data_IF_142275226122
#
_entry.id   IF_142275226122
#
_cell.length_a   1.000
_cell.length_b   1.000
_cell.length_c   1.000
_cell.angle_alpha   90.00
_cell.angle_beta   90.00
_cell.angle_gamma   90.00
#
_symmetry.space_group_name_H-M   'P 1'
#
loop_
_entity.id
_entity.type
_entity.pdbx_description
1 polymer ?
#
# COMPACT_ATOMS: atom_id res chain seq x y z
N UNK A 1 13.23 14.03 -16.79
CA UNK A 1 12.16 13.53 -16.94
C UNK A 1 11.25 14.30 -15.76
N UNK A 2 10.64 14.87 -15.57
CA UNK A 2 9.60 15.51 -14.71
C UNK A 2 9.29 14.80 -13.52
N UNK A 3 9.37 14.38 -12.80
CA UNK A 3 8.50 13.43 -11.39
C UNK A 3 7.54 14.13 -11.50
N UNK A 4 6.12 13.29 -12.28
CA UNK A 4 5.21 13.66 -11.75
C UNK A 4 4.61 14.05 -10.06
N UNK A 5 3.86 14.52 -10.18
CA UNK A 5 3.88 15.38 -8.11
C UNK A 5 2.26 14.14 -7.65
N UNK A 6 1.92 14.24 -6.84
CA UNK A 6 0.81 13.44 -6.37
C UNK A 6 -0.09 14.63 -6.48
N UNK A 7 -1.50 14.04 -7.24
CA UNK A 7 -2.60 14.72 -7.03
C UNK A 7 -3.19 14.61 -6.01
N UNK A 8 -3.88 15.72 -5.27
CA UNK A 8 -4.53 16.14 -4.47
C UNK A 8 -5.78 15.34 -4.35
N UNK A 9 -6.35 15.37 -4.98
CA UNK A 9 -8.17 14.59 -5.53
C UNK A 9 -7.29 12.90 -4.63
N UNK A 10 -6.48 12.21 -5.36
CA UNK A 10 -5.89 11.17 -5.23
C UNK A 10 -5.72 10.75 -4.08
N UNK A 11 -4.45 11.69 -3.93
CA UNK A 11 -4.49 11.70 -1.82
C UNK A 11 -5.30 12.10 -0.99
N UNK A 12 -6.36 12.72 -1.28
CA UNK A 12 -7.59 12.71 -0.34
C UNK A 12 -8.21 11.89 -0.27
N UNK A 13 -8.91 11.14 -1.64
CA UNK A 13 -9.63 9.89 -1.33
C UNK A 13 -9.03 8.33 -0.70
N UNK A 14 -7.84 8.44 -0.75
CA UNK A 14 -6.85 7.76 -0.27
C UNK A 14 -7.04 7.39 1.41
N UNK A 15 -6.89 9.17 1.64
CA UNK A 15 -6.59 9.53 3.41
C UNK A 15 -7.88 9.83 4.11
N UNK A 16 -9.22 9.76 3.16
CA UNK A 16 -10.68 9.42 3.56
C UNK A 16 -10.48 7.82 4.01
N UNK A 17 -10.15 6.89 2.61
CA UNK A 17 -10.58 5.60 3.07
C UNK A 17 -9.47 5.32 4.05
N UNK A 18 -8.73 5.97 4.66
CA UNK A 18 -7.69 4.97 5.51
C UNK A 18 -8.51 5.90 6.93
N UNK A 19 -9.46 6.77 7.01
CA UNK A 19 -10.13 7.33 8.55
C UNK A 19 -9.18 7.34 9.07
N UNK A 20 -7.73 8.33 8.72
CA UNK A 20 -6.96 8.80 9.63
C UNK A 20 -5.82 6.72 10.14
N UNK A 21 -6.17 5.95 9.67
CA UNK A 21 -5.78 4.76 10.99
C UNK A 21 -4.52 4.39 9.48
N UNK A 22 -3.83 3.71 9.89
CA UNK A 22 -2.78 2.91 8.57
C UNK A 22 -2.96 1.57 8.09
N UNK A 23 -3.55 1.74 6.68
CA UNK A 23 -3.86 0.48 6.23
C UNK A 23 -3.33 -0.77 6.08
N UNK A 24 -1.90 -0.78 6.20
CA UNK A 24 -1.67 -2.09 6.60
C UNK A 24 -1.35 -2.94 7.87
N UNK A 25 -1.81 -1.84 9.24
CA UNK A 25 -1.47 -2.52 10.10
C UNK A 25 -0.72 -4.02 10.48
N UNK A 26 0.55 -4.11 9.97
CA UNK A 26 1.23 -5.50 10.22
C UNK A 26 1.37 -5.61 12.00
N UNK A 27 1.32 -6.59 11.93
CA UNK A 27 1.18 -6.88 13.83
C UNK A 27 2.72 -6.98 13.98
N UNK A 28 2.70 -5.97 15.21
CA UNK A 28 4.21 -6.19 15.99
C UNK A 28 4.85 -4.59 15.08
N UNK A 29 4.60 -4.37 14.18
CA UNK A 29 5.21 -3.28 13.58
C UNK A 29 4.67 -1.85 13.86
N UNK A 30 3.02 -1.94 13.22
CA UNK A 30 2.21 -0.79 13.30
C UNK A 30 2.26 0.27 14.76
N UNK A 31 2.05 1.50 13.91
CA UNK A 31 1.87 2.42 15.10
C UNK A 31 0.67 2.79 15.08
N UNK A 32 -0.41 3.00 14.18
CA UNK A 32 -1.44 2.92 14.38
C UNK A 32 -1.84 4.03 13.07
N UNK A 33 -1.70 5.59 13.14
CA UNK A 33 -1.19 6.42 12.56
C UNK A 33 -1.15 6.59 10.94
N UNK A 34 -1.93 6.83 10.07
CA UNK A 34 -1.64 7.39 8.43
C UNK A 34 -0.95 8.32 8.75
N UNK A 35 0.60 8.21 7.59
CA UNK A 35 1.54 9.09 7.90
C UNK A 35 2.20 9.52 6.62
N UNK A 36 2.26 8.43 5.90
CA UNK A 36 2.63 8.37 4.33
C UNK A 36 1.26 7.61 3.10
N UNK A 37 1.65 7.93 1.94
CA UNK A 37 1.07 7.42 1.32
C UNK A 37 2.14 6.32 0.02
N UNK A 38 1.79 5.28 0.91
CA UNK A 38 2.91 4.05 0.17
C UNK A 38 2.16 3.91 -1.75
N UNK A 39 3.19 3.68 -2.24
CA UNK A 39 3.37 3.22 -3.75
C UNK A 39 3.42 1.84 -3.33
N UNK A 40 2.45 0.90 -4.05
CA UNK A 40 2.53 -0.64 -4.15
C UNK A 40 3.36 -1.06 -5.20
N UNK A 41 2.44 -0.66 -6.22
CA UNK A 41 3.52 -0.50 -7.58
C UNK A 41 4.87 0.85 -7.52
N UNK A 42 6.09 0.46 -7.16
CA UNK A 42 6.49 1.71 -6.92
C UNK A 42 7.01 2.19 -8.16
N UNK A 43 7.04 3.97 -7.42
CA UNK A 43 7.77 5.09 -9.01
C UNK A 43 8.76 4.69 -9.33
N UNK A 44 9.58 4.17 -8.99
CA UNK A 44 10.77 3.96 -9.39
C UNK A 44 10.70 2.91 -10.66
N UNK A 45 9.83 1.88 -10.56
CA UNK A 45 9.12 1.35 -11.55
C UNK A 45 7.79 1.24 -12.24
N UNK A 46 7.59 3.11 -12.24
CA UNK A 46 6.18 3.43 -13.40
C UNK A 46 5.19 3.55 -12.50
N UNK A 47 5.08 3.37 -11.46
CA UNK A 47 4.02 2.86 -10.48
C UNK A 47 3.61 4.43 -10.49
N UNK A 48 1.88 4.12 -11.47
CA UNK A 48 1.15 5.44 -11.14
C UNK A 48 0.35 6.05 -9.82
N UNK A 49 -0.12 7.04 -9.68
CA UNK A 49 -0.42 7.64 -8.73
C UNK A 49 -2.15 7.55 -8.74
N UNK A 50 -2.74 6.48 -8.31
CA UNK A 50 -3.89 6.06 -8.30
C UNK A 50 -3.92 5.47 -6.93
N UNK A 51 -5.46 5.65 -6.67
CA UNK A 51 -6.60 4.77 -5.49
C UNK A 51 -6.14 3.71 -5.12
N UNK A 52 -5.82 3.21 -6.28
CA UNK A 52 -5.69 1.64 -6.13
C UNK A 52 -4.58 1.23 -5.43
N UNK A 53 -2.98 1.85 -6.33
CA UNK A 53 -1.84 1.65 -5.91
C UNK A 53 -1.47 2.14 -4.65
N UNK A 54 -2.11 3.16 -4.70
CA UNK A 54 -1.78 3.77 -3.16
C UNK A 54 -2.58 3.30 -1.60
N UNK A 55 -1.45 3.03 -0.80
CA UNK A 55 -2.00 2.59 0.65
C UNK A 55 -1.71 4.16 1.52
N UNK A 56 -2.51 4.39 2.40
CA UNK A 56 -2.14 5.23 4.02
C UNK A 56 -1.61 4.74 4.55
N UNK A 57 -0.08 4.69 5.40
CA UNK A 57 0.58 3.72 6.38
C UNK A 57 1.24 4.76 6.74
N UNK A 58 2.01 4.10 8.32
CA UNK A 58 2.54 4.52 9.03
C UNK A 58 4.21 4.09 8.96
N UNK A 59 4.40 5.16 9.33
CA UNK A 59 5.90 5.67 8.89
C UNK A 59 7.09 3.66 9.21
N UNK A 60 6.51 3.64 10.44
CA UNK A 60 7.33 1.92 10.53
C UNK A 60 6.69 0.93 9.23
N UNK A 61 5.75 0.61 9.33
CA UNK A 61 5.17 -0.13 8.21
C UNK A 61 5.64 0.55 6.59
N UNK A 62 5.81 1.54 6.58
CA UNK A 62 6.36 2.23 5.60
C UNK A 62 7.42 1.21 4.97
N UNK A 63 8.55 1.77 6.40
CA UNK A 63 10.22 1.17 5.84
C UNK A 63 10.12 -0.27 6.26
N UNK A 64 9.08 -0.77 6.92
CA UNK A 64 9.63 -2.88 7.11
C UNK A 64 9.12 -3.05 6.04
N UNK A 65 8.04 -2.69 4.62
CA UNK A 65 7.69 -3.24 3.65
C UNK A 65 8.88 -2.79 2.62
N UNK A 66 9.61 -1.95 2.86
CA UNK A 66 10.96 -1.73 2.12
C UNK A 66 11.79 -2.55 2.24
N UNK A 67 12.37 -2.92 4.13
CA UNK A 67 13.28 -3.49 4.46
C UNK A 67 13.06 -5.21 4.33
N UNK A 68 11.44 -5.39 4.01
CA UNK A 68 11.38 -6.50 3.75
C UNK A 68 10.55 -7.55 2.46
N UNK A 69 10.93 -6.71 1.36
CA UNK A 69 10.74 -7.08 -0.20
C UNK A 69 9.92 -8.28 0.20
N UNK A 70 10.41 -9.36 0.66
CA UNK A 70 9.91 -10.92 0.40
C UNK A 70 8.29 -10.65 0.86
N UNK A 71 8.15 -10.21 2.15
CA UNK A 71 6.68 -9.97 3.23
C UNK A 71 6.00 -8.74 1.83
N UNK A 72 6.66 -7.71 1.56
CA UNK A 72 6.35 -6.82 0.69
C UNK A 72 5.47 -7.56 -0.23
N UNK A 73 5.88 -8.40 -1.21
CA UNK A 73 5.25 -8.62 -2.28
C UNK A 73 4.29 -9.96 -2.47
N UNK A 74 4.56 -10.62 -1.08
CA UNK A 74 3.54 -11.91 -1.02
C UNK A 74 2.37 -11.15 0.07
N UNK A 75 2.32 -9.74 0.44
CA UNK A 75 1.34 -9.41 1.44
C UNK A 75 0.93 -8.45 0.04
N UNK A 76 1.22 -8.36 -0.92
CA UNK A 76 0.76 -7.39 -2.09
C UNK A 76 1.01 -6.08 -1.86
N UNK A 77 1.59 -5.62 -0.19
CA UNK A 77 2.38 -4.21 -0.38
C UNK A 77 3.08 -3.45 -1.49
N UNK A 78 3.78 -4.64 -2.12
CA UNK A 78 4.38 -4.22 -3.02
C UNK A 78 3.77 -5.06 -3.98
N UNK A 79 4.39 -4.44 -5.60
CA UNK A 79 3.71 -4.88 -6.59
C UNK A 79 4.71 -4.82 -7.83
N UNK A 80 5.34 -6.03 -8.34
CA UNK A 80 6.14 -6.13 -9.30
C UNK A 80 5.30 -5.43 -10.78
N UNK A 81 6.49 -4.81 -11.52
CA UNK A 81 6.07 -4.01 -12.61
C UNK A 81 4.93 -4.89 -13.60
N UNK A 82 4.73 -6.07 -13.62
CA UNK A 82 4.52 -7.27 -14.79
C UNK A 82 3.20 -7.62 -13.80
N UNK A 83 2.93 -7.10 -12.99
CA UNK A 83 1.72 -8.13 -12.10
C UNK A 83 0.42 -6.37 -12.37
N UNK A 84 -0.55 -6.99 -12.09
CA UNK A 84 -2.04 -5.80 -12.45
C UNK A 84 -2.06 -4.79 -10.92
N UNK A 85 -1.80 -3.85 -10.48
CA UNK A 85 -2.65 -2.96 -9.61
C UNK A 85 -4.18 -3.58 -9.16
N UNK A 86 -4.56 -4.22 -8.15
CA UNK A 86 -5.89 -4.36 -7.47
C UNK A 86 -5.78 -4.22 -6.46
N UNK A 87 -7.29 -3.65 -5.72
CA UNK A 87 -7.37 -3.24 -4.51
C UNK A 87 -8.43 -4.41 -4.05
N UNK A 88 -8.51 -5.10 -3.05
CA UNK A 88 -7.66 -4.67 -1.87
C UNK A 88 -6.11 -5.23 -2.38
N UNK A 89 -5.29 -4.93 -1.14
CA UNK A 89 -3.57 -6.02 -1.17
C UNK A 89 -4.41 -7.59 -0.66
N UNK A 90 -3.79 -7.93 -0.65
CA UNK A 90 -3.68 -9.24 0.01
C UNK A 90 -3.74 -9.30 1.73
N UNK A 91 -3.20 -8.14 1.69
CA UNK A 91 -2.74 -8.37 3.61
C UNK A 91 -3.30 -6.74 3.83
N UNK A 92 -4.49 -6.60 4.37
CA UNK A 92 -5.32 -5.16 4.79
C UNK A 92 -5.77 -5.02 6.31
N UNK A 93 -5.34 -4.13 6.66
CA UNK A 93 -5.71 -3.95 7.86
C UNK A 93 -5.74 -5.07 8.76
N UNK A 94 -4.28 -5.70 8.86
CA UNK A 94 -3.83 -6.86 10.01
C UNK A 94 -4.34 -8.16 9.73
N UNK A 95 -4.93 -8.24 8.61
CA UNK A 95 -5.53 -10.04 8.05
C UNK A 95 -4.97 -10.01 6.73
N UNK A 96 -5.02 -11.02 6.39
CA UNK A 96 -4.71 -11.69 4.61
C UNK A 96 -6.31 -11.77 4.51
N UNK A 97 -6.80 -11.11 3.56
CA UNK A 97 -7.80 -11.38 2.43
C UNK A 97 -8.07 -12.92 2.24
N UNK A 98 -8.98 -13.80 2.87
CA UNK A 98 -8.90 -15.30 2.43
C UNK A 98 -9.17 -15.36 1.07
N UNK A 99 -8.04 -15.54 0.16
CA UNK A 99 -8.26 -16.07 -0.97
C UNK A 99 -10.21 -17.14 -0.92
N UNK A 100 -10.48 -16.30 -1.48
CA UNK A 100 -11.83 -18.01 -1.13
C UNK A 100 -11.04 -19.18 -1.99
N UNK A 101 -11.10 -20.06 -1.09
CA UNK A 101 -10.80 -21.24 -1.29
C UNK A 101 -11.74 -21.75 -2.71
N UNK A 102 -11.53 -21.67 -3.96
CA UNK A 102 -12.28 -22.33 -4.42
C UNK A 102 -12.40 -23.89 -4.74
N UNK A 103 -14.00 -23.97 -4.36
CA UNK A 103 -14.70 -25.35 -4.39
C UNK A 103 -14.50 -25.33 -6.26
#
# INVERSE_FOLDING_TARGET
MVKQRMPAAVAREVLERADGACEAMIRGVCTGGAQHLHHRLMRSQGGPHTVANLAAVCSTCHRYVHDNPKFGYESGLLIHPWHPVTWPPAYYRGVYTSREEGT
#
